data_IF_689022867365
#
_entry.id   IF_689022867365
#
_cell.length_a   1.000
_cell.length_b   1.000
_cell.length_c   1.000
_cell.angle_alpha   90.00
_cell.angle_beta   90.00
_cell.angle_gamma   90.00
#
_symmetry.space_group_name_H-M   'P 1'
#
loop_
_entity.id
_entity.type
_entity.pdbx_description
1 polymer ?
#
# COMPACT_ATOMS: atom_id res chain seq x y z
N UNK A 1 -30.22 1.06 21.61
CA UNK A 1 -29.50 1.62 20.19
C UNK A 1 -29.13 2.84 19.84
N UNK A 2 -30.18 3.35 19.73
CA UNK A 2 -30.73 5.11 19.47
C UNK A 2 -29.88 5.72 20.29
N UNK A 3 -29.48 5.85 21.61
CA UNK A 3 -29.61 6.56 23.17
C UNK A 3 -27.99 6.34 23.59
N UNK A 4 -27.91 4.82 23.03
CA UNK A 4 -25.83 4.79 23.01
C UNK A 4 -25.29 5.29 22.06
N UNK A 5 -26.23 5.14 20.86
CA UNK A 5 -24.91 6.17 19.64
C UNK A 5 -25.09 7.56 19.78
N UNK A 6 -26.97 8.12 20.49
CA UNK A 6 -26.42 9.54 20.79
C UNK A 6 -25.28 10.30 21.47
N UNK A 7 -25.30 9.06 22.39
CA UNK A 7 -24.37 9.60 23.76
C UNK A 7 -22.73 9.60 23.31
N UNK A 8 -22.31 8.32 22.35
CA UNK A 8 -21.05 8.10 21.74
C UNK A 8 -20.93 9.26 21.20
N UNK A 9 -22.24 9.74 20.12
CA UNK A 9 -21.82 11.03 19.64
C UNK A 9 -21.66 12.33 20.18
N UNK A 10 -22.06 12.22 21.23
CA UNK A 10 -22.08 13.79 21.76
C UNK A 10 -20.59 13.85 22.99
N UNK A 11 -20.30 12.97 23.14
CA UNK A 11 -18.83 12.24 23.78
C UNK A 11 -17.97 12.28 22.73
N UNK A 12 -18.10 12.37 21.49
CA UNK A 12 -17.28 12.63 20.74
C UNK A 12 -17.02 14.00 20.38
N UNK A 13 -18.17 14.60 20.11
CA UNK A 13 -18.20 16.05 19.80
C UNK A 13 -17.82 17.02 20.99
N UNK A 14 -17.74 16.33 21.91
CA UNK A 14 -17.35 17.31 23.15
C UNK A 14 -15.87 17.31 23.31
N UNK A 15 -15.11 16.15 22.83
CA UNK A 15 -13.76 16.04 23.00
C UNK A 15 -13.22 16.36 21.46
N UNK A 16 -14.41 16.91 20.46
CA UNK A 16 -13.58 17.33 19.53
C UNK A 16 -13.41 19.34 20.00
N UNK A 17 -14.78 19.15 20.58
CA UNK A 17 -14.48 21.14 20.66
C UNK A 17 -13.73 21.49 21.79
N UNK A 18 -13.58 20.62 22.80
CA UNK A 18 -12.21 20.51 23.61
C UNK A 18 -10.51 20.35 22.96
N UNK A 19 -10.57 20.08 21.48
CA UNK A 19 -9.25 20.02 21.30
C UNK A 19 -9.62 21.04 20.08
N UNK A 20 -10.42 21.91 19.71
CA UNK A 20 -10.35 22.97 18.61
C UNK A 20 -9.74 23.80 19.82
N UNK A 21 -10.38 24.04 20.80
CA UNK A 21 -10.04 25.19 21.85
C UNK A 21 -8.45 25.47 22.27
N UNK A 22 -8.12 23.91 22.34
CA UNK A 22 -6.70 23.98 22.77
C UNK A 22 -5.90 24.31 21.43
N UNK A 23 -6.29 24.42 20.61
CA UNK A 23 -5.58 24.78 19.14
C UNK A 23 -5.65 26.68 19.03
N UNK A 24 -6.65 26.87 19.22
CA UNK A 24 -7.24 28.23 19.65
C UNK A 24 -6.30 29.20 20.95
N UNK A 25 -5.86 28.78 21.48
CA UNK A 25 -4.83 29.08 22.77
C UNK A 25 -3.24 29.42 22.50
N UNK A 26 -3.08 30.30 23.14
CA UNK A 26 -1.42 30.45 22.94
C UNK A 26 -0.61 29.75 22.66
N UNK A 27 -0.85 28.37 23.21
CA UNK A 27 0.18 27.10 22.80
C UNK A 27 -0.42 25.88 21.66
N UNK A 28 -0.96 26.94 20.52
CA UNK A 28 -1.85 26.74 19.52
C UNK A 28 -0.49 25.62 18.80
N UNK A 29 0.57 26.59 18.49
CA UNK A 29 1.37 25.88 17.63
C UNK A 29 2.40 24.62 18.33
N UNK A 30 2.49 24.29 19.72
CA UNK A 30 3.07 23.10 20.57
C UNK A 30 2.23 22.09 20.42
N UNK A 31 0.64 22.48 20.40
CA UNK A 31 -0.06 21.43 19.93
C UNK A 31 -0.52 20.72 18.90
N UNK A 32 -0.56 21.61 17.93
CA UNK A 32 -0.18 21.02 16.59
C UNK A 32 0.51 20.57 16.05
N UNK A 33 1.92 20.89 17.15
CA UNK A 33 3.35 19.72 16.73
C UNK A 33 3.10 18.73 17.32
N UNK A 34 2.49 18.51 18.22
CA UNK A 34 2.75 17.38 19.45
C UNK A 34 1.56 16.10 18.53
N UNK A 35 0.81 16.67 17.84
CA UNK A 35 -0.67 16.03 17.27
C UNK A 35 0.08 15.86 16.20
N UNK A 36 0.79 16.21 15.18
CA UNK A 36 1.49 15.93 14.22
C UNK A 36 2.41 14.91 14.63
N UNK A 37 3.35 14.88 15.56
CA UNK A 37 4.24 13.52 16.03
C UNK A 37 3.61 12.78 16.19
N UNK A 38 2.54 12.63 16.95
CA UNK A 38 1.68 11.97 17.52
C UNK A 38 0.90 10.67 16.33
N UNK A 39 0.56 11.47 15.63
CA UNK A 39 0.07 11.17 13.78
C UNK A 39 0.87 10.63 13.32
N UNK A 40 2.05 11.10 13.27
CA UNK A 40 3.38 10.19 12.25
C UNK A 40 3.50 9.37 12.76
N UNK A 41 3.89 9.37 13.99
CA UNK A 41 4.10 7.56 15.29
C UNK A 41 3.38 6.76 14.97
N UNK A 42 2.31 6.84 15.48
CA UNK A 42 1.02 6.25 14.60
C UNK A 42 0.79 5.51 13.46
N UNK A 43 1.69 6.13 12.07
CA UNK A 43 1.93 6.08 10.66
C UNK A 43 3.06 4.81 10.83
N UNK A 44 3.60 4.77 11.59
CA UNK A 44 4.93 3.78 11.71
C UNK A 44 4.78 2.14 11.90
N UNK A 45 4.37 1.36 11.26
CA UNK A 45 4.52 0.01 11.18
C UNK A 45 5.63 -0.56 12.22
N UNK A 46 6.76 0.33 12.40
CA UNK A 46 7.91 0.09 13.53
C UNK A 46 8.26 1.24 13.52
N UNK A 47 7.67 1.82 14.73
CA UNK A 47 8.05 2.58 15.87
C UNK A 47 9.59 2.88 16.03
N UNK A 48 10.32 1.83 16.65
CA UNK A 48 11.48 1.79 17.26
C UNK A 48 12.00 0.55 16.97
N UNK A 49 13.33 0.13 15.92
CA UNK A 49 13.89 -1.51 15.72
C UNK A 49 15.09 -1.39 17.08
N UNK A 50 14.37 -1.40 18.12
CA UNK A 50 15.29 -1.84 19.23
C UNK A 50 16.32 -2.39 19.75
N UNK A 51 16.07 -3.91 18.92
CA UNK A 51 17.05 -4.99 19.17
C UNK A 51 17.21 -5.59 17.56
N UNK A 52 18.37 -6.16 17.08
CA UNK A 52 18.41 -7.07 16.34
C UNK A 52 19.52 -8.10 16.51
N UNK A 53 19.06 -9.32 16.25
CA UNK A 53 19.88 -10.78 16.65
C UNK A 53 20.93 -10.55 15.55
N UNK A 54 22.59 -10.69 16.28
CA UNK A 54 23.64 -11.23 15.76
C UNK A 54 23.16 -12.55 15.07
N UNK A 55 24.42 -13.17 14.22
CA UNK A 55 24.95 -13.96 13.91
C UNK A 55 25.03 -15.38 14.93
N UNK A 56 25.59 -14.71 15.77
CA UNK A 56 26.24 -15.24 17.36
C UNK A 56 24.92 -15.77 18.09
N UNK A 57 23.37 -15.88 17.76
CA UNK A 57 22.14 -15.96 18.61
C UNK A 57 22.24 -14.42 20.01
N UNK A 58 23.15 -13.55 19.62
CA UNK A 58 23.22 -12.58 20.66
C UNK A 58 21.90 -11.39 20.37
N UNK A 59 21.69 -10.57 21.27
CA UNK A 59 20.92 -9.09 20.88
C UNK A 59 21.50 -8.18 20.92
N UNK A 60 21.73 -7.65 20.00
CA UNK A 60 22.16 -6.00 19.93
C UNK A 60 20.92 -5.20 20.02
N UNK A 61 21.77 -3.84 21.46
CA UNK A 61 20.29 -2.68 21.54
C UNK A 61 20.98 -2.10 21.29
N UNK A 62 22.40 -1.78 20.41
CA UNK A 62 23.32 -0.68 20.20
C UNK A 62 22.74 -0.10 18.81
N UNK A 63 22.43 1.14 18.52
CA UNK A 63 22.02 1.50 17.46
C UNK A 63 23.18 1.62 16.02
N UNK A 64 24.25 1.51 16.48
CA UNK A 64 24.92 1.57 15.23
C UNK A 64 25.30 0.04 14.50
N UNK A 65 25.40 -0.69 15.90
CA UNK A 65 25.24 -1.99 15.76
C UNK A 65 24.06 -2.96 15.09
N UNK A 66 22.86 -1.93 14.87
CA UNK A 66 21.71 -2.68 14.93
C UNK A 66 21.64 -2.35 13.08
N UNK A 67 22.23 -0.97 12.68
CA UNK A 67 22.60 -0.20 11.34
C UNK A 67 23.01 -1.13 10.84
N UNK A 68 24.62 -1.47 11.51
CA UNK A 68 25.78 -2.22 10.43
C UNK A 68 25.06 -3.91 10.57
N UNK A 69 24.47 -4.36 11.28
CA UNK A 69 23.97 -5.97 10.77
C UNK A 69 23.10 -5.32 9.65
N UNK A 70 21.80 -4.62 9.85
CA UNK A 70 21.16 -4.72 8.75
C UNK A 70 21.68 -3.92 7.65
N UNK A 71 22.84 -3.58 7.35
CA UNK A 71 23.69 -3.02 6.11
C UNK A 71 24.42 -4.52 5.75
N UNK A 72 24.53 -4.84 6.47
CA UNK A 72 25.37 -7.10 6.00
C UNK A 72 24.54 -7.48 5.92
N UNK A 73 23.22 -7.88 6.23
CA UNK A 73 21.90 -8.39 5.60
C UNK A 73 22.08 -8.32 4.37
N UNK A 74 21.56 -7.03 3.97
CA UNK A 74 20.79 -6.61 2.93
C UNK A 74 21.79 -6.55 1.68
N UNK A 75 22.95 -6.16 1.91
CA UNK A 75 24.40 -6.50 1.13
C UNK A 75 24.14 -7.90 0.83
N UNK A 76 24.32 -8.91 1.57
CA UNK A 76 24.57 -10.11 1.14
C UNK A 76 23.24 -10.54 0.33
N UNK A 77 21.61 -10.33 1.02
CA UNK A 77 20.56 -10.52 0.11
C UNK A 77 20.78 -10.24 -1.05
N UNK A 78 20.90 -9.10 -1.35
CA UNK A 78 20.93 -8.62 -2.46
C UNK A 78 22.09 -8.21 -3.68
N UNK A 79 23.01 -8.78 -3.02
CA UNK A 79 24.60 -9.09 -4.18
C UNK A 79 24.42 -10.55 -4.31
N UNK A 80 23.91 -11.84 -3.59
CA UNK A 80 23.52 -12.52 -3.89
C UNK A 80 23.21 -12.46 -5.08
N UNK A 81 23.48 -13.48 -6.23
CA UNK A 81 22.55 -13.88 -7.68
C UNK A 81 22.16 -15.02 -6.85
N UNK A 82 21.43 -15.14 -6.59
CA UNK A 82 20.65 -16.31 -6.79
C UNK A 82 20.39 -17.04 -8.29
N UNK A 83 20.74 -18.37 -8.30
CA UNK A 83 20.82 -18.98 -9.90
C UNK A 83 18.72 -19.10 -10.12
N UNK A 84 18.33 -18.09 -10.95
CA UNK A 84 17.27 -18.25 -11.26
C UNK A 84 16.88 -19.27 -12.32
N UNK A 85 15.97 -20.40 -12.29
CA UNK A 85 16.08 -21.15 -12.83
C UNK A 85 16.15 -20.22 -14.18
N UNK A 86 16.45 -20.87 -15.23
CA UNK A 86 16.54 -19.95 -16.64
C UNK A 86 14.96 -20.61 -16.80
N UNK A 87 14.01 -19.14 -17.07
CA UNK A 87 13.00 -19.56 -18.19
C UNK A 87 13.42 -20.12 -19.06
N UNK A 88 12.97 -21.08 -19.96
CA UNK A 88 12.78 -21.26 -21.29
C UNK A 88 11.77 -20.61 -21.21
N UNK A 89 11.58 -19.63 -22.18
CA UNK A 89 10.78 -19.06 -23.14
C UNK A 89 9.97 -20.23 -23.75
N UNK A 90 9.25 -20.88 -23.30
CA UNK A 90 8.44 -21.76 -24.46
C UNK A 90 8.31 -21.20 -25.82
N UNK A 91 8.29 -22.24 -26.71
CA UNK A 91 8.38 -21.77 -27.82
C UNK A 91 7.15 -20.55 -28.16
N UNK A 92 7.95 -19.43 -28.56
CA UNK A 92 7.33 -18.20 -28.93
C UNK A 92 5.94 -18.94 -29.64
N UNK A 93 4.95 -18.33 -29.52
CA UNK A 93 3.62 -18.53 -30.51
C UNK A 93 3.66 -17.88 -31.20
N UNK A 94 3.79 -18.59 -31.89
CA UNK A 94 4.55 -17.48 -33.64
C UNK A 94 3.22 -18.07 -34.24
N UNK A 95 2.84 -16.91 -34.61
CA UNK A 95 1.11 -16.82 -35.08
C UNK A 95 0.77 -14.86 -35.05
N UNK A 96 -0.24 -14.59 -36.05
CA UNK A 96 -0.78 -13.45 -35.55
C UNK A 96 -2.04 -13.24 -34.42
N UNK A 97 -1.60 -12.49 -33.71
CA UNK A 97 -2.71 -12.47 -32.81
C UNK A 97 -4.02 -12.35 -33.03
N UNK A 98 -5.29 -13.57 -32.66
CA UNK A 98 -6.15 -13.42 -33.45
C UNK A 98 -6.88 -12.00 -32.93
N UNK A 99 -7.76 -11.60 -33.29
CA UNK A 99 -8.33 -10.36 -32.92
C UNK A 99 -9.34 -11.05 -32.19
N UNK A 100 -9.58 -10.02 -30.68
CA UNK A 100 -10.76 -11.07 -29.76
C UNK A 100 -11.98 -10.34 -30.50
N UNK A 101 -12.91 -11.16 -30.76
CA UNK A 101 -14.67 -11.42 -30.66
C UNK A 101 -15.03 -10.53 -29.86
N UNK A 102 -16.28 -9.74 -29.77
CA UNK A 102 -17.33 -9.34 -29.36
C UNK A 102 -17.59 -9.92 -27.85
N UNK A 103 -17.67 -11.36 -28.46
CA UNK A 103 -18.72 -12.14 -27.85
C UNK A 103 -17.53 -13.19 -26.76
N UNK A 104 -16.45 -13.00 -27.12
CA UNK A 104 -15.08 -13.38 -26.14
C UNK A 104 -15.03 -12.39 -25.11
N UNK A 105 -15.15 -11.07 -25.42
CA UNK A 105 -14.68 -9.81 -24.14
C UNK A 105 -16.62 -10.34 -23.25
N UNK A 106 -17.65 -10.49 -24.14
CA UNK A 106 -18.29 -10.34 -23.37
C UNK A 106 -18.42 -11.54 -22.11
N UNK A 107 -18.10 -12.67 -22.64
CA UNK A 107 -17.86 -13.80 -22.20
C UNK A 107 -16.90 -13.98 -21.21
N UNK A 108 -15.69 -13.18 -21.05
CA UNK A 108 -14.88 -13.08 -20.29
C UNK A 108 -14.97 -12.05 -18.84
N UNK A 109 -15.96 -10.99 -19.54
CA UNK A 109 -16.39 -9.99 -18.59
C UNK A 109 -17.74 -10.72 -18.07
N UNK A 110 -18.47 -11.43 -18.28
CA UNK A 110 -19.75 -12.30 -17.48
C UNK A 110 -19.05 -13.40 -16.81
N UNK A 111 -17.84 -13.90 -17.12
CA UNK A 111 -16.91 -14.99 -15.73
C UNK A 111 -16.30 -14.27 -14.68
N UNK A 112 -16.45 -12.46 -14.99
CA UNK A 112 -16.06 -11.99 -13.70
C UNK A 112 -17.14 -11.32 -12.98
N UNK A 113 -16.69 -12.30 -11.47
CA UNK A 113 -17.69 -12.23 -10.78
C UNK A 113 -17.71 -10.69 -9.94
N UNK A 114 -18.44 -10.44 -9.94
CA UNK A 114 -19.00 -8.50 -9.25
C UNK A 114 -17.79 -8.89 -7.80
N UNK A 115 -17.34 -8.05 -7.24
CA UNK A 115 -16.27 -8.58 -5.66
C UNK A 115 -15.20 -9.51 -6.00
N UNK A 116 -14.38 -9.74 -6.89
CA UNK A 116 -12.57 -10.56 -6.69
C UNK A 116 -11.99 -9.64 -6.33
N UNK A 117 -10.74 -9.83 -5.29
CA UNK A 117 -10.18 -9.09 -4.94
C UNK A 117 -9.09 -8.46 -5.73
N UNK A 118 -8.92 -6.88 -5.44
CA UNK A 118 -8.09 -6.13 -6.15
C UNK A 118 -6.70 -6.82 -6.87
N UNK A 119 -6.31 -6.96 -7.76
CA UNK A 119 -4.53 -7.52 -8.09
C UNK A 119 -3.81 -6.63 -6.91
N UNK A 120 -2.41 -7.30 -7.05
CA UNK A 120 -1.11 -6.37 -6.36
C UNK A 120 -1.32 -4.84 -6.19
N UNK A 121 -1.82 -4.50 -7.57
CA UNK A 121 -1.70 -2.70 -7.59
C UNK A 121 -3.10 -2.33 -6.73
N UNK A 122 -3.46 -2.42 -6.04
CA UNK A 122 -4.78 -1.90 -5.25
C UNK A 122 -6.23 -1.31 -6.12
N UNK A 123 -6.43 -1.56 -7.28
CA UNK A 123 -7.36 -0.35 -8.07
C UNK A 123 -8.06 -2.36 -8.14
N UNK A 124 -9.59 -1.72 -8.19
CA UNK A 124 -10.41 -2.30 -8.55
C UNK A 124 -10.79 -2.76 -9.94
N UNK A 125 -11.02 -3.96 -10.33
CA UNK A 125 -10.72 -4.23 -11.66
C UNK A 125 -11.39 -3.29 -12.38
N UNK A 126 -13.26 -2.86 -12.23
CA UNK A 126 -13.75 -1.29 -12.85
C UNK A 126 -13.11 -0.54 -12.96
N UNK A 127 -12.07 0.00 -12.69
CA UNK A 127 -11.64 1.63 -13.33
C UNK A 127 -10.18 1.22 -14.16
N UNK A 128 -9.91 -0.43 -14.42
CA UNK A 128 -8.75 -0.27 -15.17
C UNK A 128 -9.45 -0.84 -16.78
N UNK A 129 -10.72 -0.93 -16.80
CA UNK A 129 -11.22 -1.10 -18.30
C UNK A 129 -11.53 -0.09 -18.61
N UNK A 130 -11.76 0.95 -18.05
CA UNK A 130 -11.96 2.56 -18.57
C UNK A 130 -10.58 3.56 -18.97
N UNK A 131 -9.66 3.04 -17.88
CA UNK A 131 -8.34 3.34 -18.70
C UNK A 131 -7.92 3.08 -19.96
N UNK A 132 -8.04 1.54 -20.31
CA UNK A 132 -7.95 1.45 -21.94
C UNK A 132 -8.50 1.33 -22.45
N UNK A 133 -9.87 1.82 -22.41
CA UNK A 133 -10.82 1.93 -23.34
C UNK A 133 -10.87 3.00 -24.20
N UNK A 134 -10.25 4.56 -23.27
CA UNK A 134 -10.33 5.91 -23.48
C UNK A 134 -8.64 6.10 -24.20
N UNK A 135 -7.47 4.77 -23.57
CA UNK A 135 -6.71 4.92 -24.38
C UNK A 135 -6.92 4.48 -26.22
N UNK A 136 -7.49 3.21 -25.84
CA UNK A 136 -8.07 2.33 -27.25
C UNK A 136 -8.63 3.53 -28.88
N UNK A 137 -9.69 3.90 -27.69
CA UNK A 137 -10.69 5.21 -28.17
C UNK A 137 -9.88 6.41 -29.10
N UNK A 138 -9.15 6.56 -27.89
CA UNK A 138 -8.06 8.41 -28.83
C UNK A 138 -6.66 7.77 -29.63
N UNK A 139 -6.41 6.51 -29.70
CA UNK A 139 -5.78 6.40 -30.95
C UNK A 139 -6.43 6.13 -31.92
N UNK A 140 -7.67 5.57 -32.24
CA UNK A 140 -8.37 5.23 -33.01
C UNK A 140 -9.49 6.52 -33.88
N UNK A 141 -9.39 7.36 -32.66
CA UNK A 141 -10.16 9.08 -33.56
C UNK A 141 -9.04 10.13 -33.59
N UNK A 142 -7.68 9.37 -33.08
CA UNK A 142 -6.59 10.54 -34.15
C UNK A 142 -5.53 9.72 -35.02
N UNK A 143 -6.07 9.24 -35.81
CA UNK A 143 -5.41 8.71 -37.39
C UNK A 143 -6.53 9.06 -38.01
#
# INVERSE_FOLDING_TARGET
MRRAEAAVARAKNAAMDDLYDKLESSQAEKNVYRLAKARHRASLDVTEVRAVKSEEDDVWRDPLAVKERWRAYFAHLLNEEFSRKKNFPGEPVAGPVQPWTVDEVRKAVNKMKVGKAPGPNGIPMKRQITRRTWLAVAIQVFQ
#
